data_IF_110039750751
#
_entry.id   IF_110039750751
#
_cell.length_a   1.000
_cell.length_b   1.000
_cell.length_c   1.000
_cell.angle_alpha   90.00
_cell.angle_beta   90.00
_cell.angle_gamma   90.00
#
_symmetry.space_group_name_H-M   'P 1'
#
loop_
_entity.id
_entity.type
_entity.pdbx_description
1 polymer ?
#
# COMPACT_ATOMS: atom_id res chain seq x y z
N UNK A 1 2.30 51.20 -37.87
CA UNK A 1 2.87 49.28 -38.04
C UNK A 1 1.88 48.65 -36.74
N UNK A 2 0.85 48.42 -36.98
CA UNK A 2 0.03 47.68 -35.89
C UNK A 2 0.79 46.19 -35.82
N UNK A 3 1.35 45.89 -34.52
CA UNK A 3 2.02 44.55 -34.17
C UNK A 3 0.51 43.62 -33.73
N UNK A 4 0.52 43.06 -35.26
CA UNK A 4 0.14 41.75 -35.08
C UNK A 4 -0.07 40.92 -34.25
N UNK A 5 0.07 41.14 -32.80
CA UNK A 5 0.77 39.58 -31.56
C UNK A 5 -0.16 38.56 -32.22
N UNK A 6 0.25 37.45 -32.30
CA UNK A 6 -0.60 36.44 -32.58
C UNK A 6 -0.88 35.82 -30.89
N UNK A 7 -2.05 35.97 -30.48
CA UNK A 7 -2.55 36.08 -29.02
C UNK A 7 -3.04 34.41 -29.65
N UNK A 8 -2.23 33.84 -28.97
CA UNK A 8 -2.58 32.26 -29.01
C UNK A 8 -4.09 31.70 -28.05
N UNK A 9 -4.52 31.34 -28.64
CA UNK A 9 -6.29 31.26 -27.86
C UNK A 9 -5.72 30.29 -26.57
N UNK A 10 -6.56 31.08 -25.72
CA UNK A 10 -6.29 30.02 -24.17
C UNK A 10 -6.50 28.39 -24.30
N UNK A 11 -5.41 27.74 -23.89
CA UNK A 11 -5.72 25.91 -23.71
C UNK A 11 -6.82 25.75 -23.43
N UNK A 12 -8.12 24.79 -23.80
CA UNK A 12 -9.12 24.76 -23.11
C UNK A 12 -9.07 23.01 -22.35
N UNK A 13 -9.85 23.14 -21.36
CA UNK A 13 -10.00 21.61 -20.54
C UNK A 13 -9.71 20.47 -21.82
N UNK A 14 -10.30 20.34 -22.57
CA UNK A 14 -10.17 18.95 -23.19
C UNK A 14 -8.87 19.52 -23.89
N UNK A 15 -8.07 20.10 -24.52
CA UNK A 15 -6.82 20.19 -25.03
C UNK A 15 -5.87 19.65 -23.75
N UNK A 16 -5.86 20.78 -22.88
CA UNK A 16 -5.04 20.44 -21.55
C UNK A 16 -4.91 18.96 -21.38
N UNK A 17 -6.07 18.06 -21.02
CA UNK A 17 -6.05 16.78 -20.28
C UNK A 17 -5.82 15.79 -21.49
N UNK A 18 -5.91 16.12 -22.94
CA UNK A 18 -5.03 15.43 -24.28
C UNK A 18 -4.21 15.16 -23.77
N UNK A 19 -3.28 16.21 -23.48
CA UNK A 19 -1.50 16.50 -23.26
C UNK A 19 -1.48 15.42 -22.69
N UNK A 20 -2.04 15.91 -21.22
CA UNK A 20 -1.77 15.45 -19.67
C UNK A 20 -1.90 13.49 -19.98
N UNK A 21 -2.85 13.53 -20.58
CA UNK A 21 -3.19 12.33 -21.51
C UNK A 21 -2.07 11.53 -22.18
N UNK A 22 -1.70 11.87 -22.94
CA UNK A 22 0.16 11.73 -23.98
C UNK A 22 1.24 11.52 -22.87
N UNK A 23 1.28 12.51 -22.13
CA UNK A 23 2.40 13.02 -20.81
C UNK A 23 2.37 11.63 -20.11
N UNK A 24 1.29 11.31 -19.23
CA UNK A 24 1.15 10.07 -18.30
C UNK A 24 0.91 8.93 -19.02
N UNK A 25 0.99 8.34 -20.35
CA UNK A 25 1.12 7.29 -21.29
C UNK A 25 2.24 6.90 -21.79
N UNK A 26 3.69 8.36 -21.74
CA UNK A 26 4.77 8.48 -22.29
C UNK A 26 5.94 8.15 -20.59
N UNK A 27 5.01 8.80 -19.51
CA UNK A 27 6.26 8.59 -18.63
C UNK A 27 4.79 8.54 -17.60
N UNK A 28 4.91 7.05 -17.36
CA UNK A 28 4.11 6.42 -16.29
C UNK A 28 4.21 6.98 -15.01
N UNK A 29 3.52 7.19 -13.92
CA UNK A 29 3.64 7.62 -12.67
C UNK A 29 3.97 5.65 -11.40
N UNK A 30 4.86 5.81 -10.66
CA UNK A 30 4.82 4.51 -9.92
C UNK A 30 3.35 4.49 -9.29
N UNK A 31 2.93 2.96 -9.14
CA UNK A 31 1.99 2.67 -8.19
C UNK A 31 0.43 3.11 -8.88
N UNK A 32 0.49 3.89 -9.91
CA UNK A 32 -0.33 4.64 -10.60
C UNK A 32 -0.81 4.43 -12.02
N UNK A 33 -2.19 3.97 -12.04
CA UNK A 33 -2.83 3.93 -13.72
C UNK A 33 -3.89 4.91 -13.47
N UNK A 34 -4.25 5.49 -15.01
CA UNK A 34 -5.28 6.48 -15.26
C UNK A 34 -5.88 6.34 -16.41
N UNK A 35 -7.37 6.36 -16.67
CA UNK A 35 -7.57 6.70 -18.09
C UNK A 35 -9.01 7.54 -17.79
N UNK A 36 -9.13 8.21 -18.96
CA UNK A 36 -10.43 8.86 -19.05
C UNK A 36 -11.56 7.45 -19.55
N UNK A 37 -12.66 8.50 -18.87
CA UNK A 37 -13.97 7.97 -19.36
C UNK A 37 -13.70 8.03 -21.26
N UNK A 38 -14.02 6.91 -22.08
CA UNK A 38 -14.22 7.34 -23.64
C UNK A 38 -15.27 8.07 -24.14
N UNK A 39 -16.31 8.26 -23.33
CA UNK A 39 -17.36 9.55 -23.43
C UNK A 39 -17.37 10.80 -22.67
N UNK A 40 -16.60 10.65 -22.36
CA UNK A 40 -16.15 12.34 -20.99
C UNK A 40 -14.86 11.92 -20.68
N UNK A 41 -14.01 12.91 -21.49
CA UNK A 41 -12.71 12.93 -21.63
C UNK A 41 -12.56 14.20 -19.97
N UNK A 42 -13.35 14.45 -19.62
CA UNK A 42 -13.88 15.26 -17.95
C UNK A 42 -13.79 14.66 -17.08
N UNK A 43 -14.02 12.90 -17.27
CA UNK A 43 -14.06 12.42 -15.64
C UNK A 43 -12.83 11.18 -16.10
N UNK A 44 -12.12 11.23 -15.29
CA UNK A 44 -10.47 10.36 -15.46
C UNK A 44 -10.82 9.23 -14.41
N UNK A 45 -11.05 7.37 -14.22
CA UNK A 45 -10.61 6.77 -13.24
C UNK A 45 -9.36 6.75 -13.26
N UNK A 46 -9.15 6.17 -12.18
CA UNK A 46 -7.54 5.83 -11.85
C UNK A 46 -7.54 4.82 -10.81
N UNK A 47 -6.18 3.90 -10.60
CA UNK A 47 -6.09 2.64 -9.86
C UNK A 47 -4.96 2.92 -9.61
N UNK A 48 -5.24 3.29 -8.18
CA UNK A 48 -3.71 2.85 -6.91
C UNK A 48 -3.58 1.89 -6.26
N UNK A 49 -1.93 1.15 -7.00
CA UNK A 49 -1.46 0.12 -6.17
C UNK A 49 -1.01 0.52 -4.65
N UNK A 50 -1.76 -0.29 -3.94
CA UNK A 50 -1.08 0.46 -2.42
C UNK A 50 0.61 -0.44 -2.10
N UNK A 51 1.41 0.73 -1.79
CA UNK A 51 2.73 0.74 -1.86
C UNK A 51 3.29 -0.40 -0.66
N UNK A 52 4.50 -0.88 -1.04
CA UNK A 52 4.82 -1.97 -0.14
C UNK A 52 5.22 -1.72 1.55
N UNK A 53 5.17 -1.89 2.29
CA UNK A 53 5.49 -1.50 3.73
C UNK A 53 4.66 -0.68 3.95
N UNK A 54 3.55 -0.18 3.75
CA UNK A 54 2.31 0.35 4.18
C UNK A 54 1.00 -0.28 4.07
N UNK A 55 0.36 0.05 5.04
CA UNK A 55 -1.49 -0.57 5.70
C UNK A 55 -1.71 -0.80 4.09
N UNK A 56 -1.65 -0.12 2.97
CA UNK A 56 -2.44 -0.81 1.60
C UNK A 56 -1.64 -1.47 1.16
N UNK A 57 -0.44 -2.31 1.75
CA UNK A 57 0.15 -3.40 0.50
C UNK A 57 -0.65 -4.39 0.14
N UNK A 58 -0.63 -4.27 -1.07
CA UNK A 58 -1.48 -5.54 -1.81
C UNK A 58 -2.83 -5.34 -2.35
N UNK A 59 -3.03 -4.20 -2.01
CA UNK A 59 -4.60 -3.77 -2.46
C UNK A 59 -4.44 -3.00 -3.37
N UNK A 60 -5.74 -3.06 -4.18
CA UNK A 60 -5.86 -1.96 -5.70
C UNK A 60 -7.13 -0.96 -5.21
N UNK A 61 -6.63 0.38 -5.23
CA UNK A 61 -7.68 1.54 -4.75
C UNK A 61 -8.24 2.33 -6.14
N UNK A 62 -9.66 1.29 -6.97
CA UNK A 62 -9.76 2.63 -7.77
C UNK A 62 -10.89 4.13 -6.79
N UNK A 63 -10.43 5.07 -7.76
CA UNK A 63 -11.21 6.17 -7.48
C UNK A 63 -11.49 7.10 -9.05
N UNK A 64 -11.89 8.44 -8.91
CA UNK A 64 -12.29 8.70 -10.08
C UNK A 64 -11.88 10.90 -9.55
N UNK A 65 -10.90 11.19 -10.78
CA UNK A 65 -11.05 12.80 -11.10
C UNK A 65 -11.96 13.12 -11.91
N UNK A 66 -12.86 14.10 -11.50
CA UNK A 66 -14.12 15.26 -12.07
C UNK A 66 -13.25 16.41 -12.09
N UNK A 67 -13.13 16.93 -13.71
CA UNK A 67 -12.51 18.03 -13.97
C UNK A 67 -13.47 18.98 -14.84
N UNK A 68 -13.57 20.46 -13.84
CA UNK A 68 -14.23 21.35 -14.41
C UNK A 68 -13.75 21.79 -16.00
N UNK A 69 -14.66 22.30 -16.46
CA UNK A 69 -14.72 23.34 -17.79
C UNK A 69 -13.52 24.29 -17.69
N UNK A 70 -13.11 24.92 -16.48
CA UNK A 70 -12.20 25.52 -16.27
C UNK A 70 -11.01 25.30 -16.16
N UNK A 71 -10.80 24.00 -16.01
CA UNK A 71 -9.03 23.50 -16.36
C UNK A 71 -8.41 23.96 -17.32
N UNK A 72 -7.20 24.03 -16.99
CA UNK A 72 -6.67 24.01 -15.60
C UNK A 72 -6.12 24.97 -14.97
N UNK A 73 -7.16 26.24 -14.96
CA UNK A 73 -7.20 27.28 -13.88
C UNK A 73 -7.97 26.52 -13.19
N UNK A 74 -9.38 25.98 -12.69
CA UNK A 74 -9.53 25.40 -11.26
C UNK A 74 -9.28 24.03 -11.79
N UNK A 75 -9.02 23.65 -10.03
CA UNK A 75 -8.83 21.87 -10.01
C UNK A 75 -9.59 20.74 -9.94
N UNK A 76 -9.65 19.55 -10.02
CA UNK A 76 -10.68 19.06 -10.51
C UNK A 76 -11.04 18.44 -8.70
N UNK A 77 -11.96 17.47 -8.76
CA UNK A 77 -12.67 17.27 -7.71
C UNK A 77 -11.93 15.67 -7.79
N UNK A 78 -11.90 15.43 -6.51
CA UNK A 78 -11.16 13.84 -6.30
C UNK A 78 -11.89 12.54 -5.80
N UNK A 79 -12.23 11.55 -5.87
CA UNK A 79 -13.27 10.61 -4.93
C UNK A 79 -12.48 8.96 -5.23
N UNK A 80 -12.60 8.37 -4.21
CA UNK A 80 -12.30 6.77 -3.89
C UNK A 80 -13.44 6.33 -3.69
N UNK A 81 -13.51 5.04 -4.89
CA UNK A 81 -14.33 4.41 -4.76
C UNK A 81 -14.55 3.07 -4.05
N UNK A 82 -12.73 2.24 -4.13
CA UNK A 82 -12.85 1.15 -3.69
C UNK A 82 -12.69 1.42 -1.94
N UNK A 83 -13.55 0.47 -0.85
CA UNK A 83 -13.21 0.72 0.73
C UNK A 83 -11.51 0.63 0.93
N UNK A 84 -11.07 1.54 1.87
CA UNK A 84 -9.58 1.94 1.90
C UNK A 84 -9.31 2.11 3.41
N UNK A 85 -10.35 3.08 4.42
CA UNK A 85 -10.07 3.03 5.17
C UNK A 85 -9.24 4.40 5.51
N UNK A 86 -9.08 5.09 4.65
CA UNK A 86 -8.54 6.31 4.96
C UNK A 86 -9.01 7.49 4.36
N UNK A 87 -10.23 7.15 3.09
CA UNK A 87 -11.15 7.94 2.49
C UNK A 87 -12.12 7.93 2.81
N UNK A 88 -13.64 8.40 2.70
CA UNK A 88 -14.86 7.88 2.47
C UNK A 88 -15.24 7.75 1.19
N UNK A 89 -15.36 6.61 1.03
CA UNK A 89 -16.00 6.27 -0.19
C UNK A 89 -16.79 7.18 -0.95
N UNK A 90 -16.76 7.70 -2.48
CA UNK A 90 -17.85 8.46 -3.07
C UNK A 90 -17.92 9.57 -2.15
N UNK A 91 -17.22 10.00 -1.87
CA UNK A 91 -17.25 11.52 -1.04
C UNK A 91 -15.90 12.27 -1.38
N UNK A 92 -16.20 13.73 -1.65
CA UNK A 92 -15.01 14.87 -2.33
C UNK A 92 -13.91 14.75 -1.12
N UNK A 93 -13.04 14.62 -1.79
CA UNK A 93 -11.53 14.78 -1.03
C UNK A 93 -10.82 16.41 -0.90
N UNK A 94 -10.86 16.68 0.24
CA UNK A 94 -10.28 18.02 0.26
C UNK A 94 -8.75 18.11 0.33
N UNK A 95 -7.90 17.78 -0.33
CA UNK A 95 -6.37 17.79 -0.40
C UNK A 95 -6.14 19.07 -0.74
N UNK A 96 -4.93 19.89 -0.69
CA UNK A 96 -3.80 21.10 -0.87
C UNK A 96 -4.20 21.14 -2.20
N UNK A 97 -4.15 19.94 -3.08
CA UNK A 97 -4.24 19.82 -4.97
C UNK A 97 -5.83 19.87 -5.33
N UNK A 98 -6.35 19.79 -4.56
CA UNK A 98 -8.35 20.07 -5.19
C UNK A 98 -8.78 21.24 -4.78
N UNK A 99 -10.35 21.55 -5.26
CA UNK A 99 -11.02 22.59 -5.38
C UNK A 99 -11.96 23.44 -3.98
N UNK A 100 -10.96 22.46 -3.28
CA UNK A 100 -11.11 23.21 -2.16
C UNK A 100 -10.32 24.36 -1.58
N UNK A 101 -9.13 24.75 -2.16
CA UNK A 101 -7.90 24.95 -2.07
C UNK A 101 -7.55 26.06 -3.32
N UNK A 102 -8.71 26.38 -3.90
CA UNK A 102 -8.64 27.49 -4.95
C UNK A 102 -7.00 27.96 -5.34
N UNK A 103 -6.48 29.03 -4.08
CA UNK A 103 -5.70 30.16 -3.91
C UNK A 103 -4.37 28.98 -3.81
N UNK A 104 -3.88 28.12 -3.62
CA UNK A 104 -3.23 26.96 -4.02
C UNK A 104 -2.70 26.50 -4.79
N UNK A 105 -3.75 26.39 -5.59
CA UNK A 105 -3.77 25.10 -6.70
C UNK A 105 -2.65 25.88 -8.36
N UNK A 106 -2.10 25.49 -8.66
CA UNK A 106 -1.33 25.63 -9.51
C UNK A 106 -1.64 25.25 -10.96
N UNK A 107 -1.76 26.28 -11.81
CA UNK A 107 -2.35 25.53 -13.36
C UNK A 107 -1.55 24.53 -14.26
N UNK A 108 -0.14 24.57 -13.77
CA UNK A 108 0.86 23.97 -14.44
C UNK A 108 0.96 22.02 -13.85
N UNK A 109 0.23 21.98 -12.81
CA UNK A 109 -0.23 20.72 -12.37
C UNK A 109 -0.83 19.82 -13.47
N UNK A 110 0.02 18.44 -13.19
CA UNK A 110 -0.13 17.95 -14.41
C UNK A 110 -1.32 16.64 -13.95
N UNK A 111 -2.40 16.08 -14.31
CA UNK A 111 -2.83 14.53 -13.63
C UNK A 111 -1.86 14.11 -13.12
N UNK A 112 -0.66 13.83 -13.75
CA UNK A 112 0.29 12.81 -12.94
C UNK A 112 0.73 13.60 -11.75
N UNK A 113 0.93 14.52 -11.65
CA UNK A 113 1.32 15.35 -10.29
C UNK A 113 0.30 14.92 -9.26
N UNK A 114 -1.52 15.42 -9.93
CA UNK A 114 -2.02 15.48 -8.92
C UNK A 114 -2.39 14.28 -8.15
N UNK A 115 -1.84 12.50 -9.13
CA UNK A 115 -2.24 11.28 -8.46
C UNK A 115 -1.06 11.39 -7.74
N UNK A 116 0.31 11.27 -8.04
CA UNK A 116 1.19 11.25 -6.86
C UNK A 116 0.80 11.68 -5.86
N UNK A 117 0.56 13.59 -5.67
CA UNK A 117 0.08 14.07 -4.36
C UNK A 117 -1.16 13.06 -3.78
N UNK A 118 -2.34 12.68 -4.95
CA UNK A 118 -3.01 11.90 -3.68
C UNK A 118 -2.59 10.60 -3.46
N UNK A 119 -1.66 9.98 -3.40
CA UNK A 119 -0.65 8.66 -3.01
C UNK A 119 -0.34 9.25 -1.58
N UNK A 120 0.89 10.02 -1.84
CA UNK A 120 1.07 11.04 -1.01
C UNK A 120 0.06 11.05 0.42
N UNK A 121 -0.96 11.83 0.33
CA UNK A 121 -1.63 11.97 1.50
C UNK A 121 -2.15 10.78 2.01
N UNK A 122 -2.79 9.45 0.87
CA UNK A 122 -3.37 8.34 1.64
C UNK A 122 -2.24 7.40 2.41
N UNK A 123 -0.99 7.31 1.98
CA UNK A 123 0.16 6.76 2.90
C UNK A 123 0.41 7.96 4.28
N UNK A 124 -0.13 8.86 4.26
CA UNK A 124 0.27 10.00 5.24
C UNK A 124 -0.72 9.58 6.37
N UNK A 125 -0.76 10.06 7.29
CA UNK A 125 -1.92 10.10 9.02
C UNK A 125 -2.69 11.24 8.97
N UNK A 126 -1.91 11.96 8.60
CA UNK A 126 -2.93 13.29 8.39
C UNK A 126 -4.20 13.70 8.51
N UNK A 127 -5.07 14.62 9.57
CA UNK A 127 -6.52 14.59 9.15
C UNK A 127 -6.78 15.50 8.11
N UNK A 128 -7.73 15.23 6.88
CA UNK A 128 -8.29 15.84 5.82
C UNK A 128 -10.10 15.51 5.76
N UNK A 129 -10.28 16.57 5.09
CA UNK A 129 -12.05 16.71 4.85
C UNK A 129 -12.56 15.32 3.66
N UNK A 130 -12.99 14.60 4.36
CA UNK A 130 -13.04 13.25 3.73
C UNK A 130 -12.49 12.41 3.94
N UNK A 131 -11.31 12.32 5.09
CA UNK A 131 -10.52 10.65 5.28
C UNK A 131 -11.63 10.74 6.64
N UNK A 132 -11.19 9.41 6.90
CA UNK A 132 -11.80 8.36 7.99
C UNK A 132 -10.62 7.36 9.04
N UNK A 133 -10.87 7.17 10.01
CA UNK A 133 -9.62 6.82 10.95
C UNK A 133 -10.30 5.28 11.12
N UNK A 134 -9.49 4.89 10.66
CA UNK A 134 -9.27 2.97 11.14
C UNK A 134 -7.80 2.23 11.73
N UNK A 135 -7.92 1.19 12.15
CA UNK A 135 -6.94 0.85 12.49
C UNK A 135 -6.09 0.30 11.28
N UNK A 136 -5.14 -0.25 11.40
CA UNK A 136 -3.96 -0.42 9.98
C UNK A 136 -4.32 -1.90 10.15
N UNK A 137 -5.29 -2.49 11.05
CA UNK A 137 -5.52 -3.72 10.96
C UNK A 137 -6.77 -3.92 10.04
N UNK A 138 -7.71 -2.56 10.02
CA UNK A 138 -8.72 -2.95 9.19
C UNK A 138 -8.34 -2.22 7.58
N UNK A 139 -7.06 -1.78 7.64
CA UNK A 139 -6.82 -1.37 6.25
C UNK A 139 -6.22 -2.56 5.31
N UNK A 140 -5.48 -3.44 5.90
CA UNK A 140 -4.91 -4.23 5.38
C UNK A 140 -6.30 -5.01 5.48
N UNK A 141 -6.94 -5.67 5.78
CA UNK A 141 -8.14 -6.40 5.79
C UNK A 141 -9.07 -5.52 4.36
N UNK A 142 -9.51 -4.22 4.24
CA UNK A 142 -9.78 -4.14 3.33
C UNK A 142 -8.92 -4.04 2.23
N UNK A 143 -7.33 -4.10 2.04
CA UNK A 143 -6.50 -4.35 1.24
C UNK A 143 -6.38 -5.65 0.08
N UNK A 144 -7.08 -6.74 1.11
CA UNK A 144 -7.39 -8.00 0.50
C UNK A 144 -8.47 -7.86 -0.55
N UNK A 145 -9.49 -7.47 0.47
CA UNK A 145 -11.19 -7.23 -0.24
C UNK A 145 -11.05 -6.35 -1.40
N UNK A 146 -10.47 -5.42 -1.70
CA UNK A 146 -10.17 -4.73 -2.62
C UNK A 146 -10.13 -5.43 -4.28
N UNK A 147 -9.48 -6.60 -4.20
CA UNK A 147 -9.22 -7.17 -5.26
C UNK A 147 -10.62 -8.02 -5.96
N UNK A 148 -11.74 -8.63 -4.75
CA UNK A 148 -12.46 -8.87 -5.26
C UNK A 148 -14.08 -8.04 -5.55
N UNK A 149 -13.72 -6.63 -4.74
CA UNK A 149 -14.50 -5.91 -5.00
C UNK A 149 -14.09 -5.00 -6.42
N UNK A 150 -13.35 -4.84 -6.70
CA UNK A 150 -12.56 -4.23 -8.31
C UNK A 150 -13.34 -4.81 -9.23
N UNK A 151 -12.81 -6.46 -9.24
CA UNK A 151 -13.12 -7.23 -10.49
C UNK A 151 -14.76 -7.46 -10.25
N UNK A 152 -15.75 -6.77 -9.23
CA UNK A 152 -17.35 -6.47 -9.44
C UNK A 152 -17.78 -5.53 -10.48
N UNK A 153 -16.44 -4.11 -10.62
CA UNK A 153 -17.09 -3.15 -11.22
C UNK A 153 -16.92 -3.30 -12.81
N UNK A 154 -17.82 -3.07 -13.22
CA UNK A 154 -17.70 -3.18 -14.91
C UNK A 154 -17.11 -2.01 -15.39
N UNK A 155 -16.99 -0.67 -15.31
CA UNK A 155 -16.09 0.42 -14.94
C UNK A 155 -14.42 0.38 -14.83
N UNK A 156 -13.96 -0.26 -13.86
CA UNK A 156 -12.57 -0.66 -13.69
C UNK A 156 -12.26 -1.92 -14.24
N UNK A 157 -13.41 -2.89 -14.62
CA UNK A 157 -12.92 -4.12 -15.33
C UNK A 157 -12.06 -3.66 -17.33
N UNK A 158 -13.26 -2.76 -17.43
CA UNK A 158 -13.55 -1.98 -19.03
C UNK A 158 -12.03 -0.98 -18.86
N UNK A 159 -12.25 -0.32 -17.88
CA UNK A 159 -10.94 0.56 -18.27
C UNK A 159 -9.27 0.23 -17.98
N UNK A 160 -9.03 -0.87 -17.12
CA UNK A 160 -7.81 -1.24 -16.58
C UNK A 160 -8.09 -3.09 -16.73
N UNK A 161 -7.77 -3.34 -17.64
CA UNK A 161 -7.96 -4.76 -18.13
C UNK A 161 -6.67 -5.07 -17.72
N UNK A 162 -5.80 -4.95 -17.86
CA UNK A 162 -4.15 -5.26 -17.87
C UNK A 162 -3.97 -5.22 -16.08
N UNK A 163 -4.76 -4.65 -14.95
CA UNK A 163 -4.74 -4.67 -13.91
C UNK A 163 -5.80 -5.74 -13.29
N UNK A 164 -6.98 -6.15 -14.14
CA UNK A 164 -7.53 -6.79 -13.83
C UNK A 164 -7.10 -8.27 -13.70
N UNK A 165 -6.21 -8.73 -15.30
CA UNK A 165 -5.45 -10.00 -15.34
C UNK A 165 -4.37 -9.71 -13.96
N UNK A 166 -3.52 -8.57 -13.65
CA UNK A 166 -2.93 -8.74 -12.24
C UNK A 166 -3.65 -9.29 -11.42
N UNK A 167 -4.67 -8.40 -10.87
CA UNK A 167 -5.61 -9.04 -9.71
C UNK A 167 -6.10 -10.77 -9.65
N UNK A 168 -6.14 -11.39 -10.99
CA UNK A 168 -6.77 -12.07 -11.33
C UNK A 168 -5.46 -13.38 -10.80
N UNK A 169 -4.26 -13.42 -11.88
CA UNK A 169 -2.91 -13.85 -11.34
C UNK A 169 -3.19 -13.93 -9.78
N UNK A 170 -2.61 -12.56 -9.22
CA UNK A 170 -2.39 -12.89 -7.38
C UNK A 170 -3.47 -13.57 -6.61
N UNK A 171 -4.87 -13.41 -7.24
CA UNK A 171 -5.65 -14.57 -6.69
C UNK A 171 -5.28 -15.82 -6.85
N UNK A 172 -5.60 -16.51 -8.28
CA UNK A 172 -5.17 -17.64 -8.59
C UNK A 172 -3.71 -18.19 -7.78
N UNK A 173 -2.39 -17.53 -7.52
CA UNK A 173 -1.24 -17.60 -6.69
C UNK A 173 -1.52 -17.84 -4.63
N UNK A 174 -2.87 -17.29 -4.51
CA UNK A 174 -2.83 -16.75 -3.23
C UNK A 174 -3.86 -18.15 -2.86
N UNK A 175 -4.64 -18.47 -4.03
CA UNK A 175 -5.34 -20.33 -3.89
C UNK A 175 -4.99 -21.14 -3.85
N UNK A 176 -3.19 -21.96 -4.82
CA UNK A 176 -2.39 -22.01 -5.01
C UNK A 176 -1.76 -22.14 -3.81
N UNK A 177 -1.23 -21.76 -3.13
CA UNK A 177 -0.22 -21.61 -1.85
C UNK A 177 -1.37 -22.11 -0.75
N UNK A 178 -2.61 -21.46 -0.61
CA UNK A 178 -3.36 -21.95 0.48
C UNK A 178 -3.74 -23.77 0.55
N UNK A 179 -4.25 -23.93 -0.43
CA UNK A 179 -4.57 -25.62 -1.01
C UNK A 179 -2.91 -26.22 -1.18
N UNK A 180 -1.66 -26.05 -0.70
CA UNK A 180 -0.26 -27.03 -0.65
C UNK A 180 -0.80 -27.35 0.69
N UNK A 181 -0.48 -28.44 0.42
CA UNK A 181 -0.33 -29.19 2.25
C UNK A 181 1.31 -28.80 2.49
N UNK A 182 0.47 -29.14 3.92
CA UNK A 182 2.25 -28.25 4.79
C UNK A 182 2.94 -29.63 4.86
N UNK A 183 3.96 -29.65 4.57
CA UNK A 183 4.65 -30.44 4.43
C UNK A 183 4.94 -30.63 5.95
N UNK A 184 4.68 -31.63 6.26
CA UNK A 184 4.72 -32.04 7.96
C UNK A 184 6.11 -32.34 8.31
N UNK A 185 6.62 -31.57 9.25
CA UNK A 185 8.03 -31.94 9.63
C UNK A 185 8.11 -33.02 9.54
N UNK A 186 9.35 -33.83 8.91
CA UNK A 186 9.75 -35.32 9.11
C UNK A 186 9.69 -35.49 10.61
N UNK A 187 9.19 -36.68 10.79
CA UNK A 187 9.69 -37.50 12.11
C UNK A 187 11.26 -37.99 12.66
N UNK A 188 11.52 -37.05 13.39
CA UNK A 188 12.57 -36.89 14.40
C UNK A 188 13.03 -38.58 13.90
N UNK A 189 14.19 -38.42 13.19
CA UNK A 189 15.04 -39.71 12.94
C UNK A 189 15.73 -39.60 15.05
N UNK A 190 14.57 -40.51 15.60
CA UNK A 190 15.63 -40.90 16.84
C UNK A 190 16.61 -41.69 16.37
N UNK A 191 18.21 -41.66 16.20
CA UNK A 191 19.21 -43.15 16.26
C UNK A 191 18.65 -44.11 17.04
N UNK A 192 18.41 -45.26 16.53
CA UNK A 192 18.47 -46.35 17.35
C UNK A 192 20.45 -46.40 17.75
N UNK A 193 20.79 -46.91 18.87
CA UNK A 193 20.26 -47.41 20.12
C UNK A 193 21.49 -48.22 20.67
N UNK A 194 21.51 -48.42 21.66
CA UNK A 194 22.79 -49.31 22.46
C UNK A 194 22.25 -49.71 24.01
N UNK A 195 22.50 -50.79 23.75
CA UNK A 195 21.45 -51.74 24.82
C UNK A 195 21.73 -51.89 26.04
N UNK A 196 20.65 -51.82 27.20
CA UNK A 196 20.90 -52.36 28.28
C UNK A 196 19.92 -52.76 29.42
N UNK A 197 20.02 -54.16 29.44
CA UNK A 197 18.70 -55.14 30.10
C UNK A 197 18.00 -54.69 31.38
N UNK A 198 16.85 -54.83 31.98
CA UNK A 198 16.39 -55.44 33.02
C UNK A 198 14.88 -55.92 32.86
N UNK A 199 14.55 -56.90 32.99
CA UNK A 199 13.24 -57.33 33.19
C UNK A 199 12.05 -56.76 33.59
N UNK A 200 11.16 -58.04 32.46
CA UNK A 200 9.96 -58.32 32.91
C UNK A 200 9.36 -58.68 34.59
N UNK A 201 8.63 -59.11 35.21
CA UNK A 201 7.10 -59.07 34.49
C UNK A 201 5.80 -58.21 34.73
N UNK A 202 4.60 -58.52 33.57
CA UNK A 202 3.15 -57.82 34.03
C UNK A 202 2.12 -58.15 35.35
N UNK A 203 1.73 -57.25 35.46
CA UNK A 203 0.22 -57.83 36.47
C UNK A 203 -0.55 -56.69 36.16
N UNK A 204 -1.97 -57.58 36.46
CA UNK A 204 -3.21 -57.44 35.83
C UNK A 204 -3.46 -56.16 36.84
N UNK A 205 -4.79 -55.35 36.56
CA UNK A 205 -5.91 -55.19 36.87
C UNK A 205 -6.37 -53.69 37.56
N UNK A 206 -7.34 -53.31 37.31
CA UNK A 206 -8.94 -52.62 38.04
C UNK A 206 -8.74 -50.70 38.23
N UNK A 207 -9.45 -49.95 37.32
CA UNK A 207 -9.87 -48.70 37.81
C UNK A 207 -10.88 -48.90 39.50
N UNK A 208 -10.69 -48.16 40.09
CA UNK A 208 -12.15 -47.23 40.83
C UNK A 208 -11.55 -45.45 40.55
N UNK A 209 -12.93 -44.84 40.49
CA UNK A 209 -13.12 -43.59 40.47
C UNK A 209 -12.84 -43.13 41.71
N UNK A 210 -11.99 -41.92 41.56
CA UNK A 210 -12.07 -41.27 43.46
C UNK A 210 -12.12 -39.69 43.44
N UNK A 211 -12.52 -38.79 43.62
CA UNK A 211 -12.35 -37.54 43.60
C UNK A 211 -11.41 -37.24 44.74
N UNK A 212 -9.93 -36.86 44.50
CA UNK A 212 -9.54 -35.23 45.57
C UNK A 212 -8.63 -34.66 45.12
N UNK A 213 -8.04 -33.61 45.06
CA UNK A 213 -7.27 -32.37 45.44
C UNK A 213 -5.44 -33.03 44.98
N UNK A 214 -4.95 -31.82 44.62
CA UNK A 214 -3.96 -31.06 44.85
C UNK A 214 -2.49 -31.71 44.30
N UNK A 215 -1.92 -31.24 43.21
CA UNK A 215 -0.20 -30.96 43.37
C UNK A 215 -0.10 -30.18 41.65
N UNK A 216 0.44 -28.84 41.83
CA UNK A 216 0.93 -28.43 40.37
C UNK A 216 2.01 -28.82 40.36
N UNK A 217 2.53 -28.70 39.20
CA UNK A 217 4.05 -28.03 38.51
C UNK A 217 4.23 -27.18 38.24
N UNK A 218 4.64 -26.24 38.64
CA UNK A 218 4.60 -24.59 37.56
C UNK A 218 5.99 -25.48 36.62
N UNK A 219 5.53 -25.36 35.41
CA UNK A 219 6.76 -25.76 34.29
C UNK A 219 6.34 -25.35 32.73
N UNK A 220 5.52 -23.83 32.97
CA UNK A 220 5.18 -23.31 31.43
C UNK A 220 5.74 -22.35 31.19
N UNK A 221 6.42 -21.40 32.23
CA UNK A 221 6.20 -19.60 32.18
C UNK A 221 7.99 -19.38 32.61
N UNK A 222 8.99 -19.97 31.29
CA UNK A 222 10.30 -19.75 30.94
C UNK A 222 10.83 -19.54 29.85
N UNK A 223 10.38 -18.79 29.00
CA UNK A 223 10.91 -18.95 28.05
C UNK A 223 10.30 -17.83 26.78
N UNK A 224 10.77 -16.59 27.44
CA UNK A 224 10.55 -15.49 26.67
C UNK A 224 10.89 -13.98 27.45
N UNK A 225 12.13 -14.10 28.00
CA UNK A 225 12.44 -13.04 28.73
C UNK A 225 13.96 -13.04 29.14
N UNK A 226 14.24 -12.53 27.30
CA UNK A 226 15.92 -11.74 27.02
C UNK A 226 15.99 -12.01 25.58
N UNK A 227 15.60 -11.15 25.46
CA UNK A 227 16.35 -9.74 24.34
C UNK A 227 16.36 -8.65 25.09
N UNK A 228 16.59 -8.00 25.91
CA UNK A 228 16.58 -6.78 26.57
C UNK A 228 17.76 -5.90 25.76
N UNK A 229 17.51 -4.29 26.22
CA UNK A 229 17.52 -3.46 25.93
C UNK A 229 19.07 -2.61 25.35
N UNK A 230 19.71 -3.86 24.92
CA UNK A 230 21.02 -3.78 24.16
C UNK A 230 21.07 -3.53 22.95
N UNK A 231 20.50 -4.79 22.22
CA UNK A 231 20.04 -4.66 20.55
C UNK A 231 19.77 -3.89 19.84
N UNK A 232 19.01 -2.45 20.80
CA UNK A 232 18.51 -1.39 20.12
C UNK A 232 19.13 -0.71 19.95
N UNK A 233 19.90 -0.66 20.95
CA UNK A 233 21.24 0.66 21.51
C UNK A 233 22.16 0.70 20.08
N UNK A 234 22.51 -0.91 19.94
CA UNK A 234 23.80 -0.68 19.22
C UNK A 234 23.24 -0.56 17.81
N UNK A 235 22.03 -1.12 17.35
CA UNK A 235 21.39 -0.73 16.35
C UNK A 235 21.30 0.88 15.78
N UNK A 236 20.51 1.78 16.70
CA UNK A 236 21.13 2.83 16.75
C UNK A 236 21.83 3.41 16.61
N UNK A 237 22.77 3.13 16.82
CA UNK A 237 24.59 3.68 16.92
C UNK A 237 24.93 3.53 15.23
N UNK A 238 24.97 2.09 14.64
CA UNK A 238 25.24 2.21 13.51
C UNK A 238 24.57 2.90 12.23
N UNK A 239 23.03 3.15 12.38
CA UNK A 239 22.46 3.69 11.51
C UNK A 239 22.72 5.41 12.07
N UNK A 240 23.45 6.34 12.94
CA UNK A 240 24.07 7.44 13.74
C UNK A 240 25.00 7.19 12.20
N UNK A 241 26.00 6.33 12.68
CA UNK A 241 27.19 6.59 12.20
C UNK A 241 27.25 6.32 10.67
N UNK A 242 26.32 5.93 10.02
CA UNK A 242 25.76 5.47 8.77
C UNK A 242 25.47 6.77 8.15
N UNK A 243 24.86 7.60 8.31
CA UNK A 243 24.20 8.83 8.45
C UNK A 243 25.45 10.16 8.15
N UNK A 244 26.12 10.10 9.66
CA UNK A 244 26.99 10.93 9.69
C UNK A 244 28.39 10.90 8.70
N UNK A 245 28.32 9.74 8.04
CA UNK A 245 29.16 9.34 7.02
C UNK A 245 28.52 9.73 5.46
N UNK A 246 27.23 9.23 5.46
CA UNK A 246 26.82 9.70 4.07
C UNK A 246 26.67 11.38 3.93
N UNK A 247 26.06 12.21 4.86
CA UNK A 247 26.42 13.18 4.90
C UNK A 247 27.61 14.27 4.83
N UNK A 248 28.61 13.31 5.07
CA UNK A 248 29.92 13.95 5.16
C UNK A 248 30.27 13.97 3.83
N UNK A 249 29.95 12.45 3.03
CA UNK A 249 30.37 12.76 1.45
C UNK A 249 29.71 13.09 0.68
N UNK A 250 28.21 13.65 0.58
CA UNK A 250 27.62 14.38 0.21
C UNK A 250 28.04 15.79 0.50
N UNK A 251 28.44 16.39 1.30
CA UNK A 251 29.65 17.83 1.62
C UNK A 251 30.57 17.83 0.94
N UNK A 252 31.65 16.39 0.91
CA UNK A 252 32.55 16.42 0.02
C UNK A 252 32.61 16.49 -1.43
N UNK A 253 31.80 15.80 -1.97
CA UNK A 253 31.36 15.48 -3.20
C UNK A 253 30.69 17.13 -3.81
N UNK A 254 29.99 17.81 -2.78
CA UNK A 254 29.49 19.15 -3.21
C UNK A 254 30.40 20.33 -3.12
N UNK A 255 31.97 19.91 -2.54
CA UNK A 255 32.47 21.16 -2.03
C UNK A 255 33.52 20.47 -3.84
N UNK A 256 34.00 19.37 -3.90
CA UNK A 256 34.74 18.92 -4.73
C UNK A 256 34.15 19.84 -6.30
N UNK A 257 32.62 19.62 -6.63
CA UNK A 257 32.37 20.34 -7.37
C UNK A 257 32.17 21.64 -7.98
N UNK A 258 32.30 22.37 -6.53
CA UNK A 258 32.21 24.24 -6.46
C UNK A 258 34.29 24.52 -6.81
N UNK A 259 34.82 23.47 -6.81
CA UNK A 259 36.48 24.06 -6.99
C UNK A 259 36.68 23.02 -7.80
N UNK A 260 36.06 23.42 -8.83
CA UNK A 260 36.14 22.90 -10.91
C UNK A 260 35.36 24.17 -11.68
#
# INVERSE_FOLDING_TARGET
MSSNGNKRAPTTATQRLKQDYLRIKKDPVPYICAEPLPSNILEWHYVVRGPEKTAYEGGYYHGKLLFPREFPFKPPSIYMITPNGRFKCNTRLCLSITDFHPDTWNPAWSVSTILTGLLSFMVEKGPTLGSIETSDYTKRQLSAQSLAFNLKDKTFCELFPYVVDEIKQKLRTQEELSSRPQALPLPDVVPDGDQGHYGLPALNGHAPVGIAAARQPRALQQANRNHGLLGGALANLFVIVGFAAFAYTVKYVLRSIAQE
#
